data_IF_931049195959
#
_entry.id   IF_931049195959
#
_cell.length_a   1.000
_cell.length_b   1.000
_cell.length_c   1.000
_cell.angle_alpha   90.00
_cell.angle_beta   90.00
_cell.angle_gamma   90.00
#
_symmetry.space_group_name_H-M   'P 1'
#
loop_
_entity.id
_entity.type
_entity.pdbx_description
1 polymer ?
#
# COMPACT_ATOMS: atom_id res chain seq x y z
N UNK A 1 -0.01 4.55 -4.86
CA UNK A 1 0.69 4.77 -3.45
C UNK A 1 1.59 3.46 -2.76
N UNK A 2 2.34 3.58 -2.87
CA UNK A 2 3.32 2.07 -2.02
C UNK A 2 3.52 2.07 -0.58
N UNK A 3 3.56 1.38 -0.13
CA UNK A 3 3.70 1.10 1.64
C UNK A 3 2.90 1.89 2.20
N UNK A 4 1.67 3.11 1.99
CA UNK A 4 0.80 3.73 2.42
C UNK A 4 1.67 5.54 2.50
N UNK A 5 2.77 5.39 1.48
CA UNK A 5 3.53 6.65 1.44
C UNK A 5 2.55 6.91 -0.11
N UNK A 6 2.00 8.52 -0.16
CA UNK A 6 0.97 8.91 -0.88
C UNK A 6 2.29 9.40 -2.40
N UNK A 7 1.56 9.36 -3.63
CA UNK A 7 2.90 9.74 -4.21
C UNK A 7 2.64 11.15 -4.85
N UNK A 8 3.62 11.88 -5.67
CA UNK A 8 3.24 13.23 -5.84
C UNK A 8 2.19 13.64 -6.75
N UNK A 9 0.86 12.92 -5.85
CA UNK A 9 -0.19 13.37 -6.70
C UNK A 9 -0.34 14.60 -7.27
N UNK A 10 -0.02 16.55 -6.94
CA UNK A 10 -0.49 17.61 -7.46
C UNK A 10 1.09 17.29 -8.93
N UNK A 11 2.44 16.76 -8.98
CA UNK A 11 2.92 16.69 -9.79
C UNK A 11 2.03 15.78 -11.01
N UNK A 12 1.68 14.43 -10.56
CA UNK A 12 1.19 13.59 -11.21
C UNK A 12 -0.25 14.44 -11.84
N UNK A 13 -1.27 15.14 -11.64
CA UNK A 13 -2.17 15.38 -11.81
C UNK A 13 -1.74 16.46 -12.85
N UNK A 14 -0.92 17.29 -12.70
CA UNK A 14 -0.24 18.23 -13.85
C UNK A 14 0.46 18.12 -15.02
N UNK A 15 1.06 16.58 -15.13
CA UNK A 15 1.45 15.89 -16.00
C UNK A 15 0.33 15.50 -17.14
N UNK A 16 -1.16 15.07 -15.97
CA UNK A 16 -1.86 14.35 -16.75
C UNK A 16 -2.44 15.36 -17.56
N UNK A 17 -3.23 16.39 -16.78
CA UNK A 17 -3.81 18.11 -17.41
C UNK A 17 -3.02 17.96 -18.97
N UNK A 18 -1.97 18.27 -18.67
CA UNK A 18 -1.38 17.91 -20.04
C UNK A 18 -0.99 17.18 -21.32
N UNK A 19 -1.12 16.06 -20.88
CA UNK A 19 -1.18 15.30 -21.96
C UNK A 19 -2.62 14.92 -22.16
N UNK A 20 -3.46 14.95 -21.67
CA UNK A 20 -5.07 14.27 -21.36
C UNK A 20 -5.38 13.22 -21.18
N UNK A 21 -4.15 12.79 -20.06
CA UNK A 21 -4.35 11.65 -19.68
C UNK A 21 -5.39 11.24 -18.08
N UNK A 22 -5.89 10.13 -17.78
CA UNK A 22 -6.82 9.98 -16.52
C UNK A 22 -6.05 9.65 -15.57
N UNK A 23 -5.99 10.07 -14.33
CA UNK A 23 -4.64 9.42 -13.33
C UNK A 23 -5.83 8.58 -12.20
N UNK A 24 -5.42 7.26 -11.99
CA UNK A 24 -6.14 6.24 -11.17
C UNK A 24 -5.43 5.98 -10.40
N UNK A 25 -5.73 6.06 -9.11
CA UNK A 25 -5.09 5.55 -7.82
C UNK A 25 -4.88 4.45 -7.42
N UNK A 26 -4.22 3.82 -7.56
CA UNK A 26 -3.80 2.71 -7.10
C UNK A 26 -3.35 2.99 -5.19
N UNK A 27 -4.59 2.64 -4.41
CA UNK A 27 -4.25 3.14 -2.79
C UNK A 27 -4.88 2.26 -2.13
N UNK A 28 -4.24 0.41 -2.96
CA UNK A 28 -4.59 -0.70 -1.74
C UNK A 28 -3.38 -1.15 -0.69
N UNK A 29 -2.68 -0.24 -0.60
CA UNK A 29 -1.48 0.04 0.92
C UNK A 29 -1.99 1.40 1.02
N UNK A 30 -2.50 2.40 1.02
CA UNK A 30 -2.56 3.53 1.38
C UNK A 30 -3.90 3.73 2.09
N UNK A 31 -4.83 3.27 2.55
CA UNK A 31 -5.79 3.84 2.81
C UNK A 31 -5.77 4.02 4.72
N UNK A 32 -5.80 5.36 4.86
CA UNK A 32 -5.16 5.91 5.73
C UNK A 32 -4.20 7.38 5.42
N UNK A 33 -3.40 7.18 4.55
CA UNK A 33 -2.56 8.24 4.00
C UNK A 33 -3.38 9.33 3.46
N UNK A 34 -2.94 10.38 3.55
CA UNK A 34 -3.20 12.12 3.39
C UNK A 34 -2.28 12.72 2.30
N UNK A 35 -2.42 13.17 1.60
CA UNK A 35 -1.49 14.22 0.35
C UNK A 35 -2.04 15.39 1.30
N UNK A 36 -1.33 16.48 1.60
CA UNK A 36 -1.59 17.64 2.43
C UNK A 36 -2.52 16.94 3.07
N UNK A 37 -3.98 17.63 3.13
CA UNK A 37 -5.77 17.66 3.86
C UNK A 37 -6.39 16.17 3.40
N UNK A 38 -5.69 15.99 2.22
CA UNK A 38 -7.09 15.27 0.86
C UNK A 38 -6.68 13.74 1.39
N UNK A 39 -7.77 12.87 1.12
CA UNK A 39 -7.44 11.40 1.32
C UNK A 39 -7.05 10.93 0.35
N UNK A 40 -6.12 10.19 0.42
CA UNK A 40 -5.36 9.19 -0.46
C UNK A 40 -6.97 8.40 -1.36
N UNK A 41 -7.05 7.84 -2.27
CA UNK A 41 -8.07 7.67 -3.50
C UNK A 41 -9.03 8.73 -3.70
N UNK A 42 -8.91 10.15 -3.31
CA UNK A 42 -9.73 11.14 -3.89
C UNK A 42 -9.60 12.17 -4.50
N UNK A 43 -7.88 12.13 -5.13
CA UNK A 43 -7.33 12.73 -5.90
C UNK A 43 -7.02 12.67 -7.40
N UNK A 44 -7.30 11.55 -7.74
CA UNK A 44 -6.98 11.71 -8.85
C UNK A 44 -8.79 11.08 -9.40
N UNK A 45 -8.82 10.40 -10.33
CA UNK A 45 -10.32 10.40 -11.59
C UNK A 45 -11.16 9.44 -10.53
N UNK A 46 -10.66 8.23 -9.98
CA UNK A 46 -10.43 7.09 -8.88
C UNK A 46 -9.83 6.96 -7.86
N UNK A 47 -10.04 6.28 -6.75
CA UNK A 47 -9.27 5.42 -5.95
C UNK A 47 -9.42 4.22 -5.67
N UNK A 48 -8.62 3.39 -5.85
CA UNK A 48 -8.86 1.59 -5.60
C UNK A 48 -8.53 1.20 -4.54
N UNK A 49 -9.10 0.57 -3.45
CA UNK A 49 -8.29 0.31 -2.46
C UNK A 49 -9.05 -1.65 -2.20
N UNK A 50 -8.12 -2.39 -1.51
CA UNK A 50 -7.89 -3.27 -1.07
C UNK A 50 -8.23 -3.17 0.42
N UNK A 51 -9.41 -4.69 0.72
CA UNK A 51 -9.41 -4.78 2.18
C UNK A 51 -9.00 -5.94 2.25
N UNK A 52 -8.10 -6.58 1.89
CA UNK A 52 -7.73 -7.99 1.92
C UNK A 52 -6.84 -7.96 3.29
N UNK A 53 -6.78 -9.23 4.47
CA UNK A 53 -6.79 -8.98 5.53
C UNK A 53 -5.26 -8.07 6.37
N UNK A 54 -4.37 -8.46 5.67
CA UNK A 54 -3.01 -7.88 5.65
C UNK A 54 -3.49 -6.42 5.65
N UNK A 55 -4.09 -5.39 5.05
CA UNK A 55 -3.92 -4.25 4.88
C UNK A 55 -3.92 -3.23 5.82
N UNK A 56 -3.80 -1.87 6.51
CA UNK A 56 -4.45 -1.54 7.04
C UNK A 56 -5.63 -1.15 7.74
N UNK A 57 -6.41 -1.04 6.53
CA UNK A 57 -7.75 -1.85 7.28
C UNK A 57 -8.28 -3.13 6.56
N UNK A 58 -8.19 -3.78 6.73
CA UNK A 58 -8.31 -5.61 6.40
C UNK A 58 -9.42 -5.98 6.99
N UNK A 59 -10.67 -6.76 6.00
CA UNK A 59 -11.41 -7.61 6.22
C UNK A 59 -11.17 -9.34 6.85
N UNK A 60 -11.94 -9.94 6.62
CA UNK A 60 -11.29 -11.72 7.28
C UNK A 60 -11.82 -12.14 5.70
N UNK A 61 -11.38 -11.82 4.85
CA UNK A 61 -11.14 -12.63 3.50
C UNK A 61 -10.98 -11.82 2.36
N UNK A 62 -11.21 -11.55 1.17
CA UNK A 62 -11.02 -10.49 0.21
C UNK A 62 -11.98 -9.87 0.00
N UNK A 63 -11.76 -8.44 -0.43
CA UNK A 63 -12.94 -7.74 -0.35
C UNK A 63 -11.54 -5.84 -1.17
N UNK A 64 -12.48 -5.16 -1.90
CA UNK A 64 -12.23 -4.01 -2.25
C UNK A 64 -13.14 -3.14 -2.18
N UNK A 65 -12.52 -1.58 -2.63
CA UNK A 65 -13.51 -0.67 -3.21
C UNK A 65 -12.91 0.47 -3.76
N UNK A 66 -13.45 0.35 -4.83
CA UNK A 66 -13.37 2.14 -5.45
C UNK A 66 -14.16 3.42 -5.44
N UNK A 67 -13.88 4.49 -5.37
CA UNK A 67 -13.74 5.63 -5.02
C UNK A 67 -14.11 6.49 -6.14
N UNK A 68 -15.41 7.43 -6.35
CA UNK A 68 -14.82 8.57 -7.30
C UNK A 68 -15.85 9.51 -6.75
N UNK A 69 -15.29 10.79 -7.18
CA UNK A 69 -16.75 12.05 -7.93
C UNK A 69 -17.45 11.86 -8.94
N UNK A 70 -17.21 10.59 -9.71
CA UNK A 70 -17.66 11.03 -10.67
C UNK A 70 -19.05 10.22 -11.21
N UNK A 71 -19.76 11.13 -10.56
CA UNK A 71 -21.78 10.49 -10.85
C UNK A 71 -21.58 9.18 -11.67
N UNK A 72 -21.32 9.39 -12.87
CA UNK A 72 -21.54 8.23 -14.60
C UNK A 72 -20.72 7.41 -14.69
N UNK A 73 -19.50 7.57 -13.77
CA UNK A 73 -17.92 6.32 -13.60
C UNK A 73 -19.07 5.48 -12.37
N UNK A 74 -19.41 6.04 -11.17
CA UNK A 74 -19.99 4.92 -10.23
C UNK A 74 -21.18 4.07 -10.34
N UNK A 75 -21.57 4.78 -11.70
CA UNK A 75 -23.05 3.87 -12.04
C UNK A 75 -23.03 3.18 -13.01
N UNK A 76 -22.05 3.25 -13.86
CA UNK A 76 -21.04 2.05 -14.39
C UNK A 76 -20.52 1.02 -13.43
N UNK A 77 -19.45 1.82 -12.72
CA UNK A 77 -18.91 0.84 -12.03
C UNK A 77 -19.89 -0.17 -10.95
N UNK A 78 -20.93 0.36 -10.51
CA UNK A 78 -22.14 -0.95 -10.22
C UNK A 78 -22.84 -1.44 -11.05
N UNK A 79 -23.07 -1.37 -12.14
CA UNK A 79 -23.20 -1.84 -13.08
C UNK A 79 -22.47 -3.23 -13.45
N UNK A 80 -20.90 -2.67 -13.65
CA UNK A 80 -20.18 -3.44 -14.24
C UNK A 80 -19.63 -4.50 -13.04
N UNK A 81 -19.79 -4.06 -11.55
CA UNK A 81 -19.11 -5.33 -10.94
C UNK A 81 -20.98 -6.31 -10.40
N UNK A 82 -21.51 -6.03 -10.67
CA UNK A 82 -23.23 -6.70 -10.72
C UNK A 82 -23.32 -7.35 -12.11
N UNK A 83 -22.19 -7.94 -13.03
CA UNK A 83 -22.85 -8.56 -14.28
C UNK A 83 -23.42 -7.83 -15.35
N UNK A 84 -22.98 -6.30 -15.58
CA UNK A 84 -23.11 -5.22 -16.02
C UNK A 84 -25.29 -5.12 -16.15
N UNK A 85 -25.56 -5.58 -15.33
CA UNK A 85 -26.92 -5.18 -14.84
C UNK A 85 -27.53 -4.02 -14.12
N UNK A 86 -28.29 -3.83 -15.58
CA UNK A 86 -29.45 -2.37 -15.21
C UNK A 86 -30.66 -2.39 -14.47
N UNK A 87 -31.76 -3.48 -14.71
CA UNK A 87 -32.13 -4.06 -13.42
C UNK A 87 -32.17 -5.52 -13.30
N UNK A 88 -33.11 -6.05 -12.87
CA UNK A 88 -33.34 -7.70 -12.64
C UNK A 88 -33.28 -7.92 -14.11
N UNK A 89 -32.82 -9.10 -14.13
CA UNK A 89 -32.32 -9.88 -15.78
C UNK A 89 -32.06 -8.96 -17.14
N UNK A 90 -31.72 -8.17 -16.76
CA UNK A 90 -31.08 -6.91 -17.97
C UNK A 90 -30.26 -6.77 -17.55
N UNK A 91 -29.20 -6.91 -18.55
CA UNK A 91 -27.83 -6.57 -18.78
C UNK A 91 -27.29 -6.32 -20.10
N UNK A 92 -26.84 -5.02 -19.92
CA UNK A 92 -26.34 -4.20 -21.35
C UNK A 92 -25.45 -4.29 -21.70
N UNK A 93 -23.63 -4.48 -20.96
CA UNK A 93 -22.49 -5.00 -21.20
C UNK A 93 -21.97 -6.29 -20.59
N UNK A 94 -20.99 -6.62 -21.15
CA UNK A 94 -20.14 -7.41 -20.04
C UNK A 94 -19.68 -6.74 -18.97
N UNK A 95 -20.18 -7.38 -17.61
CA UNK A 95 -19.55 -7.49 -16.36
C UNK A 95 -19.48 -8.26 -15.42
N UNK A 96 -18.89 -8.44 -14.51
CA UNK A 96 -18.10 -9.03 -13.50
C UNK A 96 -18.97 -9.88 -12.47
N UNK A 97 -18.69 -10.51 -11.45
CA UNK A 97 -19.52 -11.00 -10.11
C UNK A 97 -18.23 -10.21 -9.24
N UNK A 98 -18.22 -9.16 -8.44
CA UNK A 98 -16.77 -8.69 -7.72
C UNK A 98 -17.50 -7.57 -6.98
N UNK A 99 -18.15 -8.20 -6.15
CA UNK A 99 -18.88 -7.38 -5.07
C UNK A 99 -18.39 -8.02 -3.18
N UNK A 100 -18.03 -6.91 -2.35
CA UNK A 100 -17.98 -7.03 -1.35
C UNK A 100 -19.19 -7.65 -0.34
N UNK A 101 -19.06 -8.99 0.31
CA UNK A 101 -19.71 -9.76 1.17
C UNK A 101 -20.39 -8.84 2.23
N UNK A 102 -21.66 -8.64 2.26
CA UNK A 102 -22.24 -8.34 3.69
C UNK A 102 -21.75 -8.42 5.32
N UNK A 103 -21.12 -9.74 4.96
CA UNK A 103 -20.27 -9.90 6.29
C UNK A 103 -18.71 -9.07 6.33
N UNK A 104 -18.00 -9.79 5.29
CA UNK A 104 -17.21 -8.42 5.15
C UNK A 104 -16.99 -7.16 5.10
N UNK A 105 -18.40 -6.27 4.49
CA UNK A 105 -18.84 -5.19 4.99
C UNK A 105 -18.93 -4.75 6.47
N UNK A 106 -19.85 -5.67 7.20
CA UNK A 106 -20.25 -5.21 8.45
C UNK A 106 -18.85 -5.32 9.15
N UNK A 107 -18.13 -6.44 9.33
CA UNK A 107 -16.70 -6.53 9.51
C UNK A 107 -15.75 -5.04 9.79
N UNK A 108 -15.53 -4.65 8.82
CA UNK A 108 -15.23 -3.57 8.16
C UNK A 108 -15.44 -2.31 8.81
N UNK A 109 -16.93 -2.25 8.65
CA UNK A 109 -17.57 -0.87 9.77
C UNK A 109 -17.56 -0.94 11.05
N UNK A 110 -17.20 -1.89 11.88
CA UNK A 110 -16.70 -2.43 13.38
C UNK A 110 -15.04 -1.77 13.47
N UNK A 111 -14.17 -2.13 12.28
CA UNK A 111 -12.94 -1.81 12.16
C UNK A 111 -12.56 -0.29 12.05
N UNK A 112 -13.12 0.01 11.19
CA UNK A 112 -13.59 1.44 10.45
C UNK A 112 -13.43 2.72 11.92
N UNK A 113 -14.60 2.62 12.74
CA UNK A 113 -14.73 3.00 14.17
C UNK A 113 -13.45 3.37 14.74
N UNK A 114 -12.46 2.63 14.91
CA UNK A 114 -11.34 2.48 15.48
C UNK A 114 -10.50 2.73 14.48
N UNK A 115 -10.45 3.53 13.31
CA UNK A 115 -9.44 3.29 12.43
C UNK A 115 -8.06 3.92 12.49
N UNK A 116 -8.71 5.52 12.60
CA UNK A 116 -7.76 6.34 13.37
C UNK A 116 -6.86 6.60 14.49
N UNK A 117 -7.69 5.83 15.77
CA UNK A 117 -6.52 5.34 17.04
C UNK A 117 -5.86 4.76 16.53
N UNK A 118 -5.71 3.20 16.00
CA UNK A 118 -5.33 2.35 15.30
C UNK A 118 -4.03 2.97 14.32
N UNK A 119 -4.49 4.17 13.48
CA UNK A 119 -3.19 4.98 12.59
C UNK A 119 -2.60 5.54 13.34
N UNK A 120 -3.05 6.17 14.61
CA UNK A 120 -2.72 6.94 15.31
C UNK A 120 -1.25 5.84 16.04
N UNK A 121 -1.40 5.00 16.73
CA UNK A 121 -0.24 4.17 17.29
C UNK A 121 0.41 3.73 16.01
N UNK A 122 0.29 3.07 14.84
CA UNK A 122 1.05 2.78 13.90
C UNK A 122 1.74 3.75 13.44
N UNK A 123 1.67 5.20 13.25
CA UNK A 123 2.26 6.17 12.95
C UNK A 123 3.38 5.87 14.61
N UNK A 124 2.78 6.13 15.96
CA UNK A 124 4.15 5.84 16.86
C UNK A 124 5.06 5.26 17.08
N UNK A 125 4.66 3.91 16.16
CA UNK A 125 5.51 2.51 16.11
C UNK A 125 6.31 3.09 15.28
N UNK A 126 6.09 3.43 13.90
CA UNK A 126 7.16 3.99 12.84
C UNK A 126 8.03 5.07 13.62
N UNK A 127 7.29 5.96 14.36
CA UNK A 127 8.47 7.02 15.49
C UNK A 127 9.10 5.95 15.85
N UNK A 128 8.95 5.26 16.73
CA UNK A 128 10.18 4.47 17.18
C UNK A 128 11.05 4.00 16.50
N UNK A 129 10.67 3.24 15.19
CA UNK A 129 11.67 3.07 14.41
C UNK A 129 12.48 4.00 13.82
N UNK A 130 12.11 5.26 13.83
CA UNK A 130 12.93 5.98 13.05
C UNK A 130 13.95 6.63 13.92
N UNK A 131 13.47 6.74 15.21
CA UNK A 131 14.56 7.06 16.50
C UNK A 131 15.94 6.15 16.81
N UNK A 132 15.20 4.75 16.66
CA UNK A 132 15.88 4.01 16.73
C UNK A 132 17.10 3.80 16.30
N UNK A 133 16.76 3.92 14.71
CA UNK A 133 17.49 3.38 12.89
C UNK A 133 18.22 5.28 13.17
N UNK A 134 18.05 5.57 13.39
CA UNK A 134 18.24 7.04 13.13
C UNK A 134 20.23 7.11 12.66
N UNK A 135 20.94 6.44 13.95
CA UNK A 135 22.52 6.11 13.27
C UNK A 135 23.22 4.94 13.19
N UNK A 136 22.07 4.26 12.42
CA UNK A 136 22.45 2.90 11.45
C UNK A 136 22.31 2.83 10.07
N UNK A 137 23.01 2.23 9.80
CA UNK A 137 23.28 2.20 8.09
C UNK A 137 21.67 1.78 7.30
N UNK A 138 20.72 1.61 7.89
CA UNK A 138 19.71 1.82 7.53
C UNK A 138 18.84 2.58 7.02
N UNK A 139 18.69 2.54 6.10
CA UNK A 139 17.57 4.16 5.43
C UNK A 139 16.04 3.85 5.69
N UNK A 140 15.41 4.74 6.33
CA UNK A 140 14.45 4.52 6.76
C UNK A 140 13.30 5.11 5.68
N UNK A 141 12.19 4.61 6.08
CA UNK A 141 11.06 5.09 5.01
C UNK A 141 10.97 6.79 5.46
N UNK A 142 10.74 7.48 4.03
CA UNK A 142 10.72 8.93 3.91
C UNK A 142 9.48 9.44 3.99
N UNK A 143 8.93 10.62 4.47
CA UNK A 143 7.62 11.27 4.60
C UNK A 143 7.10 12.39 3.52
N UNK A 144 6.05 12.14 3.47
CA UNK A 144 5.08 13.07 2.00
C UNK A 144 5.80 14.55 2.73
N UNK A 145 5.71 15.34 1.99
CA UNK A 145 6.16 16.63 2.24
C UNK A 145 5.04 17.55 2.89
N UNK A 146 3.60 17.20 2.59
CA UNK A 146 2.33 17.51 3.33
C UNK A 146 1.71 16.22 3.33
N UNK A 147 0.86 16.02 4.55
CA UNK A 147 0.02 14.92 4.91
C UNK A 147 0.51 13.76 5.80
N UNK A 148 -0.29 12.03 5.29
CA UNK A 148 0.42 11.66 6.49
C UNK A 148 1.00 10.15 5.53
N UNK A 149 1.51 9.38 5.89
CA UNK A 149 2.10 8.24 5.50
C UNK A 149 1.19 6.79 6.36
N UNK A 150 0.47 5.98 5.66
CA UNK A 150 -0.34 5.17 6.35
C UNK A 150 0.55 3.86 6.86
N UNK A 151 1.70 3.56 6.62
CA UNK A 151 2.39 2.52 6.75
C UNK A 151 1.92 1.08 6.54
N UNK A 152 1.39 1.09 5.59
CA UNK A 152 0.88 -0.75 5.21
C UNK A 152 1.81 -1.23 5.51
N UNK A 153 3.71 -0.97 4.78
CA UNK A 153 4.70 -0.85 5.45
C UNK A 153 5.27 -0.36 6.11
N UNK A 154 6.45 -0.75 7.15
CA UNK A 154 7.50 -0.23 7.52
C UNK A 154 8.98 -0.50 6.71
N UNK A 155 9.66 -0.04 5.82
CA UNK A 155 10.52 -0.45 4.44
C UNK A 155 11.64 0.20 4.58
N UNK A 156 12.59 -0.24 5.22
CA UNK A 156 13.88 0.47 4.82
C UNK A 156 14.36 -0.18 3.90
N UNK A 157 15.62 0.40 3.38
CA UNK A 157 17.03 0.20 2.65
C UNK A 157 18.10 -0.68 3.05
N UNK A 158 18.78 -1.55 2.37
CA UNK A 158 20.30 -1.92 3.76
C UNK A 158 20.63 -2.61 2.53
N UNK A 159 22.06 -2.43 1.91
CA UNK A 159 22.70 -2.85 1.10
C UNK A 159 23.28 -4.62 1.57
N UNK A 160 22.55 -5.02 2.90
CA UNK A 160 23.71 -6.61 3.25
C UNK A 160 21.77 -7.08 3.78
N UNK A 161 20.62 -6.28 3.08
CA UNK A 161 19.35 -6.78 3.59
C UNK A 161 19.00 -8.37 3.18
N UNK A 162 19.89 -9.30 2.16
CA UNK A 162 19.65 -10.93 2.76
C UNK A 162 20.01 -11.31 3.96
N UNK A 163 20.88 -10.76 4.70
CA UNK A 163 21.91 -10.83 5.75
C UNK A 163 20.82 -10.81 6.87
N UNK A 164 20.70 -9.40 6.74
CA UNK A 164 19.62 -8.55 8.06
C UNK A 164 18.40 -9.51 7.88
N UNK A 165 17.74 -9.94 7.09
CA UNK A 165 16.78 -10.92 6.89
C UNK A 165 17.05 -12.19 7.58
N UNK A 166 17.78 -12.96 7.12
CA UNK A 166 18.43 -13.84 7.65
C UNK A 166 18.32 -13.86 9.36
N UNK A 167 19.33 -12.73 9.85
CA UNK A 167 19.34 -12.59 11.39
C UNK A 167 18.65 -12.21 11.85
N UNK A 168 17.32 -11.43 11.44
CA UNK A 168 15.77 -11.13 11.88
C UNK A 168 15.01 -12.54 11.92
N UNK A 169 15.58 -13.38 10.86
CA UNK A 169 14.48 -14.97 10.72
C UNK A 169 15.38 -15.60 12.08
N UNK A 170 16.34 -16.02 11.75
CA UNK A 170 16.96 -16.55 13.12
C UNK A 170 16.55 -16.09 14.92
N UNK A 171 16.27 -14.82 15.02
CA UNK A 171 15.84 -13.82 15.65
C UNK A 171 14.53 -14.07 16.05
N UNK A 172 13.84 -15.12 15.13
CA UNK A 172 12.38 -15.09 14.77
C UNK A 172 10.95 -14.20 15.09
N UNK A 173 11.73 -13.01 14.18
CA UNK A 173 11.27 -11.70 13.35
C UNK A 173 10.89 -12.04 12.55
N UNK A 174 9.43 -11.87 11.90
CA UNK A 174 9.09 -11.82 10.47
C UNK A 174 9.17 -10.87 10.07
N UNK A 175 9.43 -10.84 8.71
CA UNK A 175 10.29 -9.51 7.81
C UNK A 175 9.09 -9.98 6.52
N UNK A 176 9.13 -8.82 5.54
CA UNK A 176 8.24 -9.01 4.45
C UNK A 176 9.22 -8.29 3.33
N UNK A 177 9.51 -9.30 2.05
CA UNK A 177 10.32 -8.61 0.99
C UNK A 177 9.09 -8.55 0.08
N UNK A 178 8.49 -7.10 0.14
CA UNK A 178 7.56 -6.65 -1.16
C UNK A 178 8.80 -5.73 -1.66
N UNK A 179 8.90 -5.88 -3.43
CA UNK A 179 9.30 -6.71 -3.79
C UNK A 179 10.41 -7.87 -4.30
N UNK A 180 10.34 -8.94 -4.65
CA UNK A 180 11.59 -9.65 -4.66
C UNK A 180 12.54 -9.33 -6.32
N UNK A 181 11.24 -8.93 -6.55
CA UNK A 181 11.59 -8.76 -8.44
C UNK A 181 10.76 -7.65 -9.09
N UNK A 182 10.98 -6.39 -9.76
CA UNK A 182 10.37 -5.83 -10.61
C UNK A 182 9.20 -6.32 -11.49
N UNK A 183 7.96 -5.75 -11.46
CA UNK A 183 6.89 -6.30 -12.64
C UNK A 183 7.53 -6.41 -14.22
N UNK A 184 8.51 -5.60 -14.95
CA UNK A 184 9.53 -6.50 -15.85
C UNK A 184 10.32 -7.26 -16.47
N UNK A 185 10.47 -8.05 -14.64
CA UNK A 185 11.51 -8.93 -15.01
C UNK A 185 10.63 -10.39 -14.60
N UNK A 186 9.29 -10.00 -14.60
CA UNK A 186 8.36 -10.82 -14.29
C UNK A 186 8.01 -12.42 -15.67
N UNK A 187 7.91 -13.55 -15.63
CA UNK A 187 7.77 -14.12 -16.51
C UNK A 187 6.55 -13.37 -18.13
N UNK A 188 5.69 -13.72 -16.79
CA UNK A 188 4.57 -12.70 -17.55
C UNK A 188 4.15 -11.64 -18.43
N UNK A 189 5.58 -11.00 -18.32
CA UNK A 189 5.43 -10.09 -18.95
C UNK A 189 6.85 -9.99 -19.96
N UNK A 190 7.62 -10.89 -20.07
CA UNK A 190 8.33 -11.26 -20.91
C UNK A 190 8.10 -10.41 -22.84
N UNK A 191 6.78 -10.59 -22.93
CA UNK A 191 6.69 -10.16 -24.20
C UNK A 191 6.42 -8.16 -24.50
N UNK A 192 7.45 -7.94 -23.11
CA UNK A 192 7.61 -6.37 -22.94
C UNK A 192 8.72 -6.07 -23.66
N UNK A 193 9.43 -7.33 -23.58
CA UNK A 193 11.00 -6.63 -24.36
C UNK A 193 11.91 -6.15 -22.90
N UNK A 194 11.46 -5.99 -21.87
CA UNK A 194 12.57 -5.31 -20.64
C UNK A 194 13.56 -6.63 -20.50
N UNK A 195 14.73 -5.68 -19.98
CA UNK A 195 15.83 -6.68 -19.55
C UNK A 195 15.98 -6.28 -17.88
N UNK A 196 16.88 -7.05 -17.37
CA UNK A 196 17.26 -5.92 -16.21
C UNK A 196 18.19 -4.98 -16.62
N UNK A 197 18.74 -4.08 -15.83
CA UNK A 197 19.13 -2.67 -16.14
C UNK A 197 18.08 -1.83 -16.91
N UNK A 198 17.31 -1.78 -17.52
CA UNK A 198 16.70 -1.30 -18.31
C UNK A 198 15.76 -0.34 -17.21
N UNK A 199 15.42 -0.92 -15.75
CA UNK A 199 14.32 0.09 -14.63
C UNK A 199 15.71 -0.17 -13.59
N UNK A 200 16.73 0.53 -13.52
CA UNK A 200 18.02 0.24 -12.26
C UNK A 200 17.36 0.58 -11.17
N UNK A 201 16.58 1.84 -10.61
CA UNK A 201 16.20 1.92 -9.28
C UNK A 201 14.77 0.92 -9.24
N UNK A 202 14.35 0.38 -9.97
CA UNK A 202 13.21 -1.12 -9.69
C UNK A 202 14.25 -2.09 -9.45
N UNK A 203 15.01 -2.15 -9.94
CA UNK A 203 16.37 -3.54 -9.81
C UNK A 203 17.15 -3.29 -8.45
N UNK A 204 17.47 -1.96 -8.28
CA UNK A 204 18.19 -1.71 -7.31
C UNK A 204 17.18 -1.56 -6.00
N UNK A 205 16.04 -1.25 -5.60
CA UNK A 205 15.12 -1.64 -4.81
C UNK A 205 14.94 -3.35 -4.70
N UNK A 206 14.67 -3.65 -5.34
CA UNK A 206 14.18 -4.95 -5.39
C UNK A 206 15.18 -6.00 -4.45
N UNK A 207 16.40 -5.55 -4.42
CA UNK A 207 17.67 -6.11 -3.56
C UNK A 207 18.11 -5.48 -2.60
N UNK A 208 17.31 -4.09 -2.33
CA UNK A 208 18.07 -3.56 -0.84
C UNK A 208 16.50 -3.57 -0.24
N UNK A 209 15.28 -3.16 -0.34
CA UNK A 209 14.39 -3.58 0.44
C UNK A 209 13.58 -4.79 1.35
N UNK A 210 13.76 -4.12 2.60
CA UNK A 210 13.09 -5.23 3.75
C UNK A 210 11.76 -4.04 4.79
N UNK A 211 10.87 -4.80 4.59
CA UNK A 211 10.13 -4.39 5.47
C UNK A 211 9.63 -5.12 6.54
N UNK A 212 10.03 -4.34 7.66
CA UNK A 212 9.71 -4.55 9.62
C UNK A 212 8.49 -4.58 10.37
N UNK A 213 7.99 -5.40 11.01
CA UNK A 213 7.14 -5.52 11.97
C UNK A 213 6.12 -4.49 11.88
N UNK A 214 5.31 -4.06 11.99
CA UNK A 214 4.46 -3.01 11.92
C UNK A 214 3.11 -3.49 12.21
N UNK A 215 2.36 -2.76 13.22
CA UNK A 215 0.62 -2.89 13.44
C UNK A 215 0.64 -2.38 14.78
N UNK A 216 -1.04 -1.67 14.85
CA UNK A 216 -0.91 -0.88 16.04
C UNK A 216 -0.68 -1.17 17.65
N UNK A 217 -0.51 -2.59 17.80
CA UNK A 217 -0.39 -3.85 19.30
C UNK A 217 1.17 -3.53 18.85
N UNK A 218 2.27 -3.10 18.20
CA UNK A 218 3.54 -3.28 18.61
C UNK A 218 4.04 -2.39 19.58
N UNK A 219 4.57 -3.49 20.46
CA UNK A 219 5.39 -2.23 21.63
C UNK A 219 6.49 -2.05 21.11
N UNK A 220 6.85 -0.75 22.26
CA UNK A 220 8.38 0.07 22.24
C UNK A 220 9.77 -1.25 22.22
N UNK A 221 9.33 -1.58 23.49
CA UNK A 221 10.61 -3.03 23.68
C UNK A 221 10.69 -4.16 22.19
N UNK A 222 9.69 -4.12 21.86
CA UNK A 222 9.70 -5.13 20.45
C UNK A 222 10.35 -4.52 19.15
N UNK A 223 9.65 -2.78 19.13
CA UNK A 223 10.44 -2.57 18.00
C UNK A 223 11.73 -2.39 18.76
N UNK A 224 12.40 -2.03 19.68
CA UNK A 224 13.76 -2.01 20.16
C UNK A 224 14.51 -3.38 19.72
N UNK A 225 13.78 -4.12 19.79
CA UNK A 225 14.27 -5.24 19.82
C UNK A 225 14.52 -5.57 18.70
N UNK A 226 13.75 -5.33 17.31
CA UNK A 226 13.93 -5.56 15.68
C UNK A 226 15.18 -4.86 15.43
N UNK A 227 14.91 -3.76 16.43
CA UNK A 227 16.44 -2.19 15.97
C UNK A 227 17.81 -2.33 16.40
N UNK A 228 17.78 -3.36 17.03
CA UNK A 228 19.64 -3.85 18.08
C UNK A 228 19.79 -5.00 16.55
N UNK A 229 18.91 -5.85 16.39
CA UNK A 229 19.41 -6.88 15.53
C UNK A 229 19.59 -6.17 13.80
N UNK A 230 19.09 -5.06 13.67
CA UNK A 230 19.12 -4.55 12.08
C UNK A 230 20.96 -3.48 12.67
N UNK A 231 20.58 -3.04 13.88
CA UNK A 231 22.00 -2.42 13.96
C UNK A 231 23.45 -3.70 14.22
N UNK A 232 23.16 -4.38 15.08
CA UNK A 232 23.98 -5.65 15.04
C UNK A 232 24.84 -5.90 13.68
N UNK A 233 23.74 -6.49 12.85
CA UNK A 233 24.30 -7.51 11.53
C UNK A 233 24.64 -6.90 10.76
#
# INVERSE_FOLDING_TARGET
HIFGHPADMEALQQLADQHDLVVIEDAAQAFGARSGDDVVGSLGATGCFSFYPAKTLGCYGDGGLVSTSDESLLEHLKQLRNHGAVAPFTHIEIGYNSRLDAIQASLLSIKLKKFEADMALRQQVAKWYDGCLSDSDAITPGRPKAGRHAFNLYTIRHARRDALREALTTANIGTNQCYPAGLHLQQVYRYLGYQQGDLPVVDQLCTETLSLPIFPGLTEEQVERVCRIVIEA
#
